data_IF_810966061211
#
_entry.id   IF_810966061211
#
_cell.length_a   1.000
_cell.length_b   1.000
_cell.length_c   1.000
_cell.angle_alpha   90.00
_cell.angle_beta   90.00
_cell.angle_gamma   90.00
#
_symmetry.space_group_name_H-M   'P 1'
#
loop_
_entity.id
_entity.type
_entity.pdbx_description
1 polymer ?
#
# COMPACT_ATOMS: atom_id res chain seq x y z
N UNK A 1 -53.04 47.75 -29.42
CA UNK A 1 -52.06 46.85 -30.03
C UNK A 1 -51.41 46.06 -28.95
N UNK A 2 -52.29 44.74 -28.29
CA UNK A 2 -52.03 44.32 -27.58
C UNK A 2 -50.69 43.05 -27.60
N UNK A 3 -49.70 43.14 -27.03
CA UNK A 3 -49.14 41.54 -27.02
C UNK A 3 -48.77 41.53 -25.59
N UNK A 4 -49.22 40.33 -25.32
CA UNK A 4 -49.10 39.61 -23.98
C UNK A 4 -48.04 38.37 -23.71
N UNK A 5 -47.13 38.26 -22.78
CA UNK A 5 -46.65 37.75 -21.85
C UNK A 5 -45.63 36.30 -22.92
N UNK A 6 -44.76 35.80 -22.25
CA UNK A 6 -44.26 35.75 -20.59
C UNK A 6 -42.19 35.32 -20.64
N UNK A 7 -42.40 35.64 -19.14
CA UNK A 7 -40.93 35.69 -18.44
C UNK A 7 -40.26 34.14 -18.09
N UNK A 8 -39.19 34.20 -17.52
CA UNK A 8 -38.18 32.99 -17.00
C UNK A 8 -37.67 32.46 -18.01
N UNK A 9 -36.45 31.75 -17.47
CA UNK A 9 -35.33 31.17 -16.01
C UNK A 9 -34.26 31.62 -16.47
N UNK A 10 -33.45 31.31 -14.91
CA UNK A 10 -31.92 31.04 -14.28
C UNK A 10 -32.20 29.57 -14.64
N UNK A 11 -31.08 28.83 -13.86
CA UNK A 11 -29.68 28.70 -14.11
C UNK A 11 -28.62 27.71 -13.97
N UNK A 12 -27.64 26.83 -14.08
CA UNK A 12 -27.07 25.93 -14.07
C UNK A 12 -27.36 24.22 -13.77
N UNK A 13 -27.39 23.98 -14.85
CA UNK A 13 -27.76 22.25 -15.25
C UNK A 13 -27.10 21.48 -14.43
N UNK A 14 -27.43 21.35 -13.21
CA UNK A 14 -27.35 20.40 -12.43
C UNK A 14 -28.13 19.06 -12.81
N UNK A 15 -27.19 17.94 -13.31
CA UNK A 15 -27.20 16.56 -13.96
C UNK A 15 -28.42 16.21 -13.38
N UNK A 16 -29.75 15.80 -14.44
CA UNK A 16 -30.53 15.30 -13.96
C UNK A 16 -30.48 14.00 -13.50
N UNK A 17 -30.00 13.07 -12.04
CA UNK A 17 -29.73 11.71 -12.14
C UNK A 17 -30.87 10.90 -12.83
N UNK A 18 -30.45 10.02 -13.90
CA UNK A 18 -31.02 9.21 -14.88
C UNK A 18 -32.15 7.96 -13.69
N UNK A 19 -32.96 7.58 -13.94
CA UNK A 19 -33.81 6.62 -13.12
C UNK A 19 -33.12 5.92 -13.23
N UNK A 20 -32.43 5.01 -14.40
CA UNK A 20 -31.43 4.04 -14.60
C UNK A 20 -29.85 4.73 -13.82
N UNK A 21 -29.51 5.49 -13.57
CA UNK A 21 -28.71 5.80 -12.41
C UNK A 21 -28.51 5.22 -11.05
N UNK A 22 -29.83 6.26 -10.88
CA UNK A 22 -30.32 6.40 -9.68
C UNK A 22 -30.51 3.95 -8.97
N UNK A 23 -31.29 3.29 -10.23
CA UNK A 23 -31.35 1.74 -9.89
C UNK A 23 -29.64 1.44 -9.42
N UNK A 24 -28.92 1.83 -10.11
CA UNK A 24 -27.38 1.48 -10.46
C UNK A 24 -26.67 2.05 -8.97
N UNK A 25 -27.00 3.20 -8.53
CA UNK A 25 -26.75 3.62 -6.84
C UNK A 25 -27.37 2.79 -5.79
N UNK A 26 -28.69 2.30 -6.42
CA UNK A 26 -29.18 1.45 -4.70
C UNK A 26 -28.68 0.17 -4.94
N UNK A 27 -27.73 -0.30 -6.07
CA UNK A 27 -26.64 -1.28 -5.77
C UNK A 27 -25.30 -1.69 -5.33
N UNK A 28 -25.28 0.18 -4.81
CA UNK A 28 -24.16 0.23 -4.43
C UNK A 28 -23.79 -0.60 -3.05
N UNK A 29 -24.53 0.14 -1.88
CA UNK A 29 -24.37 -0.49 -0.50
C UNK A 29 -24.32 -2.19 -0.71
N UNK A 30 -25.45 -3.27 -1.18
CA UNK A 30 -24.87 -4.35 -1.08
C UNK A 30 -23.61 -4.74 -1.65
N UNK A 31 -23.42 -3.87 -2.93
CA UNK A 31 -22.28 -4.46 -3.33
C UNK A 31 -20.84 -4.44 -2.06
N UNK A 32 -20.70 -3.02 -1.88
CA UNK A 32 -19.82 -3.17 -0.88
C UNK A 32 -19.86 -3.67 0.39
N UNK A 33 -21.01 -4.04 1.07
CA UNK A 33 -21.33 -5.05 1.81
C UNK A 33 -20.80 -6.76 1.67
N UNK A 34 -20.92 -7.18 0.64
CA UNK A 34 -20.60 -8.12 -0.01
C UNK A 34 -19.07 -8.61 -0.45
N UNK A 35 -18.38 -7.28 -0.68
CA UNK A 35 -16.87 -7.14 -0.48
C UNK A 35 -16.28 -7.17 0.21
N UNK A 36 -17.00 -6.84 1.23
CA UNK A 36 -16.06 -6.79 2.33
C UNK A 36 -16.15 -8.13 3.72
N UNK A 37 -17.01 -8.67 3.33
CA UNK A 37 -17.72 -9.93 3.68
C UNK A 37 -16.56 -11.03 3.11
N UNK A 38 -16.12 -10.80 1.59
CA UNK A 38 -15.38 -11.72 0.78
C UNK A 38 -13.97 -11.30 1.37
N UNK A 39 -13.36 -9.93 1.06
CA UNK A 39 -12.57 -9.67 1.70
C UNK A 39 -11.72 -10.08 3.18
N UNK A 40 -12.82 -10.43 4.27
CA UNK A 40 -12.71 -10.91 5.20
C UNK A 40 -12.08 -12.73 5.12
N UNK A 41 -12.98 -12.80 4.54
CA UNK A 41 -13.19 -14.48 3.83
C UNK A 41 -11.93 -14.67 3.22
N UNK A 42 -11.25 -14.02 2.48
CA UNK A 42 -9.98 -14.18 1.73
C UNK A 42 -9.16 -13.54 2.88
N UNK A 43 -8.66 -12.78 3.49
CA UNK A 43 -7.85 -12.38 5.06
C UNK A 43 -7.39 -14.35 5.63
N UNK A 44 -8.97 -14.50 5.80
CA UNK A 44 -9.00 -16.01 6.31
C UNK A 44 -7.85 -16.83 5.98
N UNK A 45 -8.42 -17.38 4.89
CA UNK A 45 -7.87 -17.91 3.86
C UNK A 45 -6.33 -17.52 3.39
N UNK A 46 -5.79 -16.42 3.17
CA UNK A 46 -4.46 -16.26 2.89
C UNK A 46 -3.72 -16.35 4.28
N UNK A 47 -4.19 -16.11 5.60
CA UNK A 47 -3.88 -16.57 6.66
C UNK A 47 -3.23 -18.42 6.93
N UNK A 48 -4.42 -18.55 6.98
CA UNK A 48 -4.53 -20.01 6.77
C UNK A 48 -3.32 -21.02 6.00
N UNK A 49 -3.53 -20.19 4.96
CA UNK A 49 -2.40 -21.20 3.42
C UNK A 49 -0.80 -20.60 4.13
N UNK A 50 -0.66 -19.09 4.62
CA UNK A 50 0.72 -19.00 5.15
C UNK A 50 0.96 -19.87 6.21
N UNK A 51 0.08 -20.27 7.27
CA UNK A 51 0.53 -21.29 8.33
C UNK A 51 0.86 -22.34 7.77
N UNK A 52 -0.27 -22.78 6.93
CA UNK A 52 0.00 -24.67 6.56
C UNK A 52 1.89 -24.26 5.54
N UNK A 53 1.68 -22.96 5.10
CA UNK A 53 3.05 -23.20 3.60
C UNK A 53 4.32 -23.44 5.25
N UNK A 54 4.34 -22.64 5.61
CA UNK A 54 5.49 -21.76 6.94
C UNK A 54 5.74 -23.21 8.33
N UNK A 55 4.58 -23.98 8.37
CA UNK A 55 4.22 -25.02 9.29
C UNK A 55 4.48 -24.28 10.56
N UNK A 56 4.23 -25.07 12.16
CA UNK A 56 4.06 -24.64 13.15
C UNK A 56 5.46 -24.19 13.33
N UNK A 57 5.41 -23.15 14.84
CA UNK A 57 6.87 -22.80 15.11
C UNK A 57 7.46 -23.35 15.84
N UNK A 58 8.65 -23.60 15.06
CA UNK A 58 9.66 -24.95 16.23
C UNK A 58 10.13 -24.18 17.64
N UNK A 59 9.67 -24.63 18.35
CA UNK A 59 10.14 -24.62 20.10
C UNK A 59 11.31 -24.89 20.03
N UNK A 60 12.27 -23.83 20.18
CA UNK A 60 13.40 -23.42 20.85
C UNK A 60 13.46 -24.39 22.28
N UNK A 61 13.85 -25.60 22.67
CA UNK A 61 13.85 -26.12 23.77
C UNK A 61 15.15 -25.52 24.52
N UNK A 62 15.04 -25.20 25.72
CA UNK A 62 16.06 -24.77 26.41
C UNK A 62 17.52 -25.54 26.58
N UNK A 63 17.50 -26.96 25.94
CA UNK A 63 18.03 -28.24 26.27
C UNK A 63 19.26 -28.65 25.79
N UNK A 64 20.22 -29.12 26.38
CA UNK A 64 21.88 -28.99 25.71
C UNK A 64 22.21 -30.37 25.12
N UNK A 65 20.83 -30.60 23.82
CA UNK A 65 21.35 -31.66 23.13
C UNK A 65 20.32 -30.92 21.87
N UNK A 66 21.67 -31.17 20.79
CA UNK A 66 21.43 -30.74 19.43
C UNK A 66 19.65 -30.12 18.94
N UNK A 67 19.42 -29.19 18.57
CA UNK A 67 18.07 -28.86 18.00
C UNK A 67 18.32 -29.56 17.44
N UNK A 68 16.76 -30.83 16.87
CA UNK A 68 16.82 -30.99 15.27
C UNK A 68 16.43 -29.75 14.87
N UNK A 69 16.87 -29.61 12.93
CA UNK A 69 16.62 -28.57 12.61
C UNK A 69 15.00 -28.59 12.16
N UNK A 70 14.49 -27.42 12.17
CA UNK A 70 13.12 -27.61 11.39
C UNK A 70 13.20 -28.17 10.05
N UNK A 71 11.85 -28.94 9.87
CA UNK A 71 11.92 -29.60 8.40
C UNK A 71 11.81 -28.35 7.20
N UNK A 72 12.62 -28.18 6.29
CA UNK A 72 12.68 -26.97 5.12
C UNK A 72 11.06 -26.98 4.39
N UNK A 73 10.73 -26.21 4.23
CA UNK A 73 9.47 -25.71 3.79
C UNK A 73 9.75 -26.47 2.06
N UNK A 74 8.50 -27.41 1.58
CA UNK A 74 8.01 -27.93 0.23
C UNK A 74 8.37 -27.14 -0.75
N UNK A 75 8.48 -28.09 -2.05
CA UNK A 75 8.34 -26.95 -3.03
C UNK A 75 6.90 -26.41 -3.06
N UNK A 76 5.93 -27.33 -3.11
CA UNK A 76 4.84 -26.86 -2.96
C UNK A 76 4.75 -26.13 -2.24
N UNK A 77 4.75 -25.34 -0.92
CA UNK A 77 4.67 -24.80 0.34
C UNK A 77 5.64 -23.57 -0.34
N UNK A 78 6.71 -23.55 -1.16
CA UNK A 78 7.71 -22.40 -1.92
C UNK A 78 6.70 -21.85 -3.11
N UNK A 79 6.07 -22.36 -4.02
CA UNK A 79 5.27 -21.87 -4.64
C UNK A 79 3.91 -21.20 -3.91
N UNK A 80 3.18 -21.72 -3.39
CA UNK A 80 1.77 -20.90 -2.82
C UNK A 80 2.81 -19.84 -2.31
N UNK A 81 3.90 -19.81 -0.97
CA UNK A 81 4.39 -18.28 -0.59
C UNK A 81 4.83 -17.82 -1.79
N UNK A 82 5.26 -18.10 -2.68
CA UNK A 82 5.66 -17.02 -3.94
C UNK A 82 4.14 -16.41 -4.73
N UNK A 83 3.36 -17.14 -5.21
CA UNK A 83 2.13 -16.76 -5.34
C UNK A 83 1.47 -15.87 -4.39
N UNK A 84 1.42 -15.95 -3.09
CA UNK A 84 0.70 -15.35 -2.22
C UNK A 84 1.54 -14.14 -1.54
N UNK A 85 2.28 -13.83 -2.08
CA UNK A 85 3.34 -12.79 -2.05
C UNK A 85 3.64 -11.69 -3.07
N UNK A 86 3.49 -12.18 -4.24
CA UNK A 86 3.03 -11.64 -6.16
C UNK A 86 2.05 -11.24 -5.77
N UNK A 87 0.72 -11.69 -5.07
CA UNK A 87 -0.50 -11.15 -4.80
C UNK A 87 -0.32 -9.71 -4.15
N UNK A 88 0.72 -9.83 -2.72
CA UNK A 88 0.66 -8.49 -1.65
C UNK A 88 1.24 -7.57 -3.13
N UNK A 89 2.37 -8.01 -3.38
CA UNK A 89 3.36 -6.97 -4.07
C UNK A 89 2.36 -6.20 -5.22
N UNK A 90 1.38 -7.09 -6.01
CA UNK A 90 0.42 -6.68 -6.84
C UNK A 90 -0.74 -5.51 -6.21
N UNK A 91 -0.82 -5.60 -5.08
CA UNK A 91 -1.95 -4.70 -4.12
C UNK A 91 -1.71 -3.64 -3.98
N UNK A 92 -0.02 -3.64 -3.67
CA UNK A 92 0.64 -2.27 -3.65
C UNK A 92 1.03 -1.51 -4.42
N UNK A 93 1.52 -2.19 -5.53
CA UNK A 93 2.34 -1.55 -7.06
C UNK A 93 0.52 -1.24 -7.37
N UNK A 94 -0.79 -1.36 -6.96
CA UNK A 94 -2.08 -0.82 -7.58
C UNK A 94 -1.96 0.41 -8.13
N UNK A 95 -2.31 0.48 -9.39
CA UNK A 95 -3.07 1.61 -10.30
C UNK A 95 -4.32 1.71 -10.67
N UNK A 96 -4.75 2.87 -10.40
CA UNK A 96 -6.56 2.88 -10.82
C UNK A 96 -6.53 3.40 -12.32
N UNK A 97 -7.71 2.89 -12.90
CA UNK A 97 -7.79 2.89 -14.55
C UNK A 97 -7.67 4.79 -14.08
N UNK A 98 -7.19 5.26 -15.20
CA UNK A 98 -7.23 6.74 -15.62
C UNK A 98 -8.81 7.44 -15.50
N UNK A 99 -9.47 6.89 -15.80
CA UNK A 99 -11.17 7.78 -15.26
C UNK A 99 -11.13 7.25 -14.07
N UNK A 100 -10.57 6.89 -13.20
CA UNK A 100 -11.32 6.92 -11.87
C UNK A 100 -10.38 8.15 -10.92
N UNK A 101 -11.81 9.13 -10.49
CA UNK A 101 -11.43 10.60 -9.74
C UNK A 101 -11.24 9.62 -9.04
N UNK A 102 -10.21 10.92 -7.71
CA UNK A 102 -9.58 10.82 -6.77
C UNK A 102 -8.53 10.18 -5.82
N UNK A 103 -7.68 10.50 -5.42
CA UNK A 103 -6.43 9.93 -4.39
C UNK A 103 -7.39 8.85 -3.43
N UNK A 104 -8.56 9.31 -3.07
CA UNK A 104 -9.29 8.76 -1.92
C UNK A 104 -9.72 7.06 -2.20
N UNK A 105 -9.86 6.49 -3.00
CA UNK A 105 -9.83 5.21 -3.44
C UNK A 105 -8.58 4.58 -3.23
N UNK A 106 -7.84 5.13 -4.20
CA UNK A 106 -6.71 4.38 -3.82
C UNK A 106 -5.74 4.42 -2.28
N UNK A 107 -5.88 5.33 -1.82
CA UNK A 107 -6.16 5.26 -0.19
C UNK A 107 -6.16 4.12 0.65
N UNK A 108 -7.82 3.81 0.00
CA UNK A 108 -8.66 2.93 0.73
C UNK A 108 -8.35 2.10 0.16
N UNK A 109 -7.97 1.49 -1.00
CA UNK A 109 -7.39 0.09 -1.51
C UNK A 109 -6.15 -0.12 -0.95
N UNK A 110 -5.21 0.57 -0.56
CA UNK A 110 -3.35 0.35 0.20
C UNK A 110 -3.97 0.21 1.02
N UNK A 111 -4.94 0.93 2.47
CA UNK A 111 -5.43 0.62 3.59
C UNK A 111 -5.32 -1.10 3.41
N UNK A 112 -6.78 -1.21 2.99
CA UNK A 112 -7.10 -2.89 2.53
C UNK A 112 -5.65 -3.36 2.10
N UNK A 113 -4.59 -3.19 1.45
CA UNK A 113 -3.34 -4.04 0.76
C UNK A 113 -2.65 -4.14 1.70
N UNK A 114 -2.49 -3.01 2.59
CA UNK A 114 -1.31 -2.74 4.07
C UNK A 114 -2.00 -3.60 5.04
N UNK A 115 -3.49 -3.99 5.31
CA UNK A 115 -4.23 -4.63 6.01
C UNK A 115 -4.15 -6.60 5.94
N UNK A 116 -4.33 -6.16 4.26
CA UNK A 116 -3.81 -7.71 4.40
C UNK A 116 -2.16 -8.50 4.26
N UNK A 117 -1.22 -7.50 3.96
CA UNK A 117 -0.46 -8.02 4.56
C UNK A 117 0.35 -8.09 5.61
N UNK A 118 -0.25 -7.48 6.48
CA UNK A 118 0.12 -7.85 7.92
C UNK A 118 0.07 -9.78 8.34
N UNK A 119 -1.22 -9.99 8.39
CA UNK A 119 -1.36 -11.15 8.98
C UNK A 119 -0.81 -12.50 8.22
N UNK A 120 -0.38 -11.69 7.04
CA UNK A 120 0.20 -12.82 5.75
C UNK A 120 1.75 -12.57 6.40
N UNK A 121 2.41 -11.82 6.64
CA UNK A 121 3.86 -11.80 7.06
C UNK A 121 4.31 -12.15 8.26
N UNK A 122 3.23 -12.02 9.38
CA UNK A 122 3.48 -12.24 10.40
C UNK A 122 2.31 -13.33 11.59
N UNK A 123 2.95 -13.47 12.74
CA UNK A 123 1.62 -14.57 13.28
C UNK A 123 1.14 -13.62 14.27
N UNK A 124 -0.03 -13.94 14.92
CA UNK A 124 -0.48 -13.26 16.44
C UNK A 124 0.59 -12.59 17.44
N UNK A 125 1.63 -13.21 17.44
CA UNK A 125 2.84 -12.72 18.35
C UNK A 125 3.31 -11.92 17.81
N UNK A 126 3.24 -11.00 16.58
CA UNK A 126 3.45 -10.48 15.67
C UNK A 126 5.42 -10.84 15.44
N UNK A 127 5.47 -12.19 15.08
CA UNK A 127 6.60 -13.27 15.15
C UNK A 127 6.47 -13.15 13.22
N UNK A 128 7.42 -12.88 12.63
CA UNK A 128 7.36 -12.57 11.24
C UNK A 128 7.78 -14.54 11.03
N UNK A 129 7.08 -14.36 9.87
CA UNK A 129 7.47 -16.11 8.92
C UNK A 129 8.40 -15.53 7.85
N UNK A 130 9.86 -16.40 8.21
CA UNK A 130 10.89 -15.94 7.49
C UNK A 130 10.77 -16.45 6.31
N UNK A 131 9.63 -17.37 5.81
CA UNK A 131 9.72 -17.95 4.53
C UNK A 131 9.12 -16.59 3.61
N UNK A 132 7.98 -16.37 4.28
CA UNK A 132 7.25 -14.73 3.61
C UNK A 132 7.64 -13.59 3.15
N UNK A 133 8.86 -13.23 4.26
CA UNK A 133 9.44 -12.20 3.91
C UNK A 133 10.61 -12.37 2.92
N UNK A 134 11.24 -13.52 3.17
CA UNK A 134 12.10 -13.69 1.81
C UNK A 134 11.35 -13.67 0.74
N UNK A 135 9.97 -14.32 0.46
CA UNK A 135 9.47 -14.28 -0.56
C UNK A 135 8.45 -13.10 -1.01
N UNK A 136 8.50 -11.66 -0.39
CA UNK A 136 8.26 -10.62 -0.04
C UNK A 136 9.22 -9.47 -0.31
N UNK A 137 10.56 -9.88 -0.16
CA UNK A 137 11.22 -9.28 -0.90
C UNK A 137 12.16 -9.72 -2.29
N UNK A 138 11.93 -10.99 -2.43
CA UNK A 138 12.03 -11.39 -3.94
C UNK A 138 11.49 -11.05 -4.70
N UNK A 139 9.82 -10.52 -4.07
CA UNK A 139 8.34 -10.20 -5.53
C UNK A 139 8.65 -8.85 -5.59
N UNK A 140 9.31 -8.42 -4.86
CA UNK A 140 10.04 -6.34 -4.91
C UNK A 140 8.43 -6.08 -4.06
N UNK A 141 7.73 -6.78 -2.82
CA UNK A 141 6.76 -6.29 -2.38
C UNK A 141 6.94 -4.78 -1.39
N UNK A 142 8.31 -5.42 -0.92
CA UNK A 142 9.21 -4.11 -0.38
C UNK A 142 9.26 -2.95 -0.91
N UNK A 143 9.55 -3.06 -2.24
CA UNK A 143 9.46 -1.48 -2.92
C UNK A 143 8.18 -1.05 -3.38
N UNK A 144 7.31 -2.00 -3.51
CA UNK A 144 6.25 -1.34 -3.64
C UNK A 144 5.41 -0.95 -2.30
N UNK A 145 5.76 -1.43 -1.27
CA UNK A 145 5.02 -1.11 0.16
C UNK A 145 5.94 0.54 0.49
N UNK A 146 7.45 0.44 0.00
CA UNK A 146 7.93 1.95 0.13
C UNK A 146 7.10 2.87 -0.77
N UNK A 147 7.18 2.33 -2.03
CA UNK A 147 6.61 3.32 -3.23
C UNK A 147 5.22 4.08 -2.91
N UNK A 148 4.49 3.33 -2.37
CA UNK A 148 2.67 3.48 -1.85
C UNK A 148 3.06 4.63 -0.75
N UNK A 149 4.06 4.36 0.47
CA UNK A 149 4.07 5.55 1.22
C UNK A 149 4.71 6.98 0.48
N UNK A 150 5.65 6.76 -0.27
CA UNK A 150 6.16 7.89 -0.83
C UNK A 150 5.15 8.60 -1.73
N UNK A 151 4.51 7.67 -2.36
CA UNK A 151 3.39 8.09 -3.11
C UNK A 151 2.09 8.87 -2.40
N UNK A 152 1.71 8.52 -1.20
CA UNK A 152 0.88 9.14 0.12
C UNK A 152 1.52 10.31 0.38
N UNK A 153 3.07 10.44 0.53
CA UNK A 153 3.42 11.65 0.98
C UNK A 153 3.83 13.00 -0.35
N UNK A 154 3.84 12.31 -0.99
CA UNK A 154 3.87 13.33 -2.58
C UNK A 154 2.70 14.07 -2.72
N UNK A 155 1.59 13.33 -1.87
CA UNK A 155 0.47 14.57 -2.49
C UNK A 155 0.08 15.37 -0.82
N UNK A 156 1.26 15.26 -0.28
CA UNK A 156 1.51 16.44 0.35
C UNK A 156 2.20 17.13 0.06
N UNK A 157 2.16 18.57 0.14
CA UNK A 157 2.28 20.22 -0.96
C UNK A 157 3.92 20.00 -0.01
N UNK A 158 5.15 20.04 -0.78
CA UNK A 158 6.57 19.82 -0.52
C UNK A 158 6.57 21.43 0.20
N UNK A 159 7.46 21.06 1.16
CA UNK A 159 7.10 22.50 2.27
C UNK A 159 8.56 23.20 1.72
N UNK A 160 9.48 22.05 1.02
CA UNK A 160 10.71 23.09 0.15
C UNK A 160 10.71 22.66 -1.26
N UNK A 161 10.36 24.78 -1.88
CA UNK A 161 10.00 24.62 -3.42
C UNK A 161 12.04 24.60 -3.15
N UNK A 162 12.44 23.93 -4.08
CA UNK A 162 13.82 24.26 -4.69
C UNK A 162 14.24 25.88 -5.30
N UNK A 163 14.40 26.48 -4.50
CA UNK A 163 14.91 27.55 -4.34
C UNK A 163 15.84 27.49 -5.74
N UNK A 164 16.36 28.02 -6.67
CA UNK A 164 17.23 27.64 -7.60
C UNK A 164 18.00 29.14 -7.28
N UNK A 165 19.14 28.90 -6.31
CA UNK A 165 19.86 29.66 -6.09
C UNK A 165 20.76 30.36 -7.77
N UNK A 166 20.30 31.15 -8.26
CA UNK A 166 21.06 31.69 -9.68
C UNK A 166 20.34 32.28 -10.37
N UNK A 167 19.70 33.66 -10.06
CA UNK A 167 19.58 34.27 -11.55
C UNK A 167 19.76 35.67 -11.33
N UNK A 168 20.84 35.85 -11.73
CA UNK A 168 21.23 37.70 -12.10
C UNK A 168 20.97 37.92 -13.99
N UNK A 169 20.09 38.11 -14.01
CA UNK A 169 19.44 39.04 -14.93
C UNK A 169 18.22 39.48 -15.43
N UNK A 170 17.56 40.22 -15.44
CA UNK A 170 16.11 40.79 -15.77
C UNK A 170 16.50 41.19 -17.45
N UNK A 171 15.39 39.82 -18.71
CA UNK A 171 14.83 41.02 -19.44
C UNK A 171 14.03 40.23 -20.68
N UNK A 172 12.99 40.40 -21.00
CA UNK A 172 12.01 40.30 -20.84
C UNK A 172 10.97 39.23 -22.36
N UNK A 173 9.75 38.39 -21.91
CA UNK A 173 8.69 37.67 -22.49
C UNK A 173 8.55 38.31 -23.89
N UNK A 174 8.67 36.99 -24.74
CA UNK A 174 7.93 36.73 -25.85
C UNK A 174 6.56 36.36 -25.87
N UNK A 175 5.32 36.80 -26.19
CA UNK A 175 4.18 36.38 -26.59
C UNK A 175 4.17 35.98 -27.55
N UNK A 176 3.56 34.39 -27.67
CA UNK A 176 2.61 33.42 -28.23
C UNK A 176 2.67 31.95 -27.53
N UNK A 177 1.59 31.42 -27.43
CA UNK A 177 1.15 30.07 -26.62
C UNK A 177 1.65 29.32 -27.59
N UNK A 178 2.64 28.30 -27.37
CA UNK A 178 2.64 27.07 -27.76
C UNK A 178 2.59 25.87 -27.20
N UNK A 179 1.86 24.48 -27.50
CA UNK A 179 1.17 23.47 -26.88
C UNK A 179 2.10 22.68 -25.72
N UNK A 180 1.81 23.08 -24.93
CA UNK A 180 2.22 22.09 -23.49
C UNK A 180 2.12 20.22 -24.21
N UNK A 181 3.11 19.64 -23.93
CA UNK A 181 2.53 18.34 -23.82
C UNK A 181 2.20 17.93 -22.32
N UNK A 182 0.85 17.25 -22.54
CA UNK A 182 0.27 16.73 -21.09
C UNK A 182 1.11 15.81 -20.16
N UNK A 183 1.70 16.79 -19.51
CA UNK A 183 2.12 16.16 -18.15
C UNK A 183 1.53 16.82 -17.19
N UNK A 184 0.63 15.73 -16.50
CA UNK A 184 0.05 16.08 -15.57
C UNK A 184 0.40 16.52 -14.53
N UNK A 185 -0.05 18.20 -13.87
CA UNK A 185 0.16 18.31 -12.92
C UNK A 185 -0.89 18.60 -11.84
N UNK A 186 -0.72 17.95 -10.66
CA UNK A 186 -1.38 17.87 -9.67
C UNK A 186 -2.39 18.93 -9.35
N UNK A 187 -3.37 19.38 -9.55
CA UNK A 187 -4.10 20.38 -8.79
C UNK A 187 -3.79 21.28 -7.91
N UNK A 188 -3.30 20.23 -6.91
CA UNK A 188 -3.25 20.94 -5.40
C UNK A 188 -1.87 21.24 -5.02
N UNK A 189 -1.93 22.28 -5.44
CA UNK A 189 -0.58 23.25 -4.75
C UNK A 189 -0.91 24.14 -4.05
N UNK A 190 -1.34 23.86 -2.61
CA UNK A 190 -1.47 24.43 -0.88
C UNK A 190 -0.07 24.61 -0.08
N UNK A 191 0.02 24.99 0.74
CA UNK A 191 1.39 25.31 1.22
C UNK A 191 0.70 24.47 3.20
N UNK A 192 1.01 23.23 3.57
CA UNK A 192 0.54 22.64 4.63
C UNK A 192 1.83 23.23 5.54
N UNK A 193 1.32 24.22 6.77
CA UNK A 193 2.48 24.13 7.66
C UNK A 193 2.43 22.91 8.56
N UNK A 194 3.82 22.42 8.84
CA UNK A 194 4.21 21.48 10.19
C UNK A 194 3.34 21.43 11.42
N UNK A 195 2.78 22.56 11.45
CA UNK A 195 2.01 22.87 13.08
C UNK A 195 0.45 22.28 13.21
N UNK A 196 0.16 22.14 11.67
CA UNK A 196 -1.51 21.70 11.52
C UNK A 196 -1.59 19.89 11.44
N UNK A 197 -0.59 19.38 11.29
CA UNK A 197 -0.82 17.97 11.85
C UNK A 197 -1.43 17.16 10.52
N UNK A 198 -1.72 16.01 10.98
CA UNK A 198 -2.63 14.86 9.30
C UNK A 198 -4.08 15.41 9.34
N UNK A 199 -5.00 16.24 9.69
CA UNK A 199 -5.78 16.95 9.74
C UNK A 199 -6.54 18.29 9.44
N UNK A 200 -5.16 18.23 8.11
CA UNK A 200 -5.07 19.61 7.51
C UNK A 200 -6.20 19.26 6.49
N UNK A 201 -7.08 20.04 6.40
CA UNK A 201 -8.43 20.22 5.21
C UNK A 201 -7.62 20.21 3.73
N UNK A 202 -6.16 19.95 3.36
CA UNK A 202 -5.75 19.90 1.78
C UNK A 202 -5.12 18.49 1.81
N UNK A 203 -5.33 17.99 2.84
CA UNK A 203 -5.13 16.49 2.49
C UNK A 203 -6.42 15.58 2.44
N UNK A 204 -6.25 14.47 1.31
CA UNK A 204 -6.99 13.64 1.20
C UNK A 204 -7.33 12.73 2.02
N UNK A 205 -9.05 12.61 3.08
CA UNK A 205 -9.33 11.78 3.64
C UNK A 205 -8.93 10.46 3.28
N UNK A 206 -8.22 10.13 4.26
CA UNK A 206 -7.67 8.31 4.89
C UNK A 206 -5.77 8.73 4.44
N UNK A 207 -5.26 9.80 4.29
CA UNK A 207 -4.10 9.70 4.48
C UNK A 207 -3.65 9.53 5.98
N UNK A 208 -4.49 9.63 7.13
CA UNK A 208 -3.61 9.33 8.33
C UNK A 208 -4.26 7.81 8.74
N UNK A 209 -5.25 7.43 8.27
CA UNK A 209 -5.32 5.98 8.47
C UNK A 209 -4.75 5.12 7.65
N UNK A 210 -4.35 5.31 6.84
CA UNK A 210 -3.21 5.24 5.63
C UNK A 210 -1.86 4.99 6.38
N UNK A 211 -1.22 5.87 6.93
CA UNK A 211 0.03 6.30 7.50
C UNK A 211 -0.27 5.26 8.63
N UNK A 212 -1.13 5.58 9.50
CA UNK A 212 -1.06 4.62 10.88
C UNK A 212 -0.85 3.21 10.45
N UNK A 213 -1.72 2.65 9.80
CA UNK A 213 -1.41 1.43 8.87
C UNK A 213 -0.37 0.86 8.59
N UNK A 214 0.15 1.72 7.63
CA UNK A 214 2.06 2.04 7.33
C UNK A 214 2.45 1.36 8.32
N UNK A 215 2.72 2.62 9.16
CA UNK A 215 3.65 2.75 10.29
C UNK A 215 3.37 1.76 11.40
N UNK A 216 2.21 0.71 12.03
CA UNK A 216 1.96 -0.85 12.35
C UNK A 216 2.44 -1.57 11.40
N UNK A 217 2.71 -2.03 10.18
CA UNK A 217 3.38 -2.70 9.38
C UNK A 217 4.99 -2.35 9.32
N UNK A 218 5.38 -1.33 9.29
CA UNK A 218 6.71 -1.32 9.09
C UNK A 218 7.36 -1.25 10.60
N UNK A 219 6.56 -1.33 11.33
CA UNK A 219 7.14 -1.03 12.72
C UNK A 219 7.55 -2.77 13.50
N UNK A 220 6.67 -3.74 12.74
CA UNK A 220 7.02 -5.16 13.03
C UNK A 220 7.97 -5.47 11.91
N UNK A 221 8.32 -4.93 10.66
CA UNK A 221 9.16 -5.44 9.95
C UNK A 221 10.69 -4.56 10.52
N UNK A 222 10.53 -4.25 10.89
CA UNK A 222 11.98 -3.45 11.57
C UNK A 222 12.30 -3.56 13.03
N UNK A 223 11.65 -4.35 13.71
CA UNK A 223 11.55 -4.91 15.36
C UNK A 223 12.59 -5.90 14.70
N UNK A 224 13.85 -5.84 15.16
CA UNK A 224 15.12 -6.85 15.95
C UNK A 224 14.58 -7.92 16.10
N UNK A 225 14.11 -8.42 17.52
CA UNK A 225 14.18 -8.81 18.75
C UNK A 225 13.44 -9.88 18.07
N UNK A 226 12.14 -9.55 17.29
CA UNK A 226 11.11 -10.45 16.55
C UNK A 226 11.70 -10.97 15.47
N UNK A 227 12.57 -10.23 14.69
CA UNK A 227 12.84 -10.71 13.06
C UNK A 227 14.29 -11.59 13.70
N UNK A 228 14.90 -11.47 14.72
CA UNK A 228 16.09 -12.69 15.03
C UNK A 228 15.47 -13.78 15.64
N UNK A 229 14.57 -13.69 16.56
CA UNK A 229 14.11 -14.98 17.25
C UNK A 229 12.94 -15.21 16.80
N UNK A 230 12.76 -15.02 15.19
CA UNK A 230 11.06 -15.72 15.16
C UNK A 230 11.41 -17.39 14.76
N UNK A 231 10.45 -17.54 15.84
CA UNK A 231 10.11 -19.65 15.93
C UNK A 231 9.86 -19.90 14.52
N UNK A 232 9.55 -19.00 13.51
CA UNK A 232 9.12 -19.43 11.94
C UNK A 232 10.38 -19.34 11.15
N UNK A 233 11.83 -19.49 11.73
CA UNK A 233 13.16 -18.67 10.62
C UNK A 233 12.97 -20.56 10.08
N UNK A 234 13.41 -19.77 9.24
CA UNK A 234 14.25 -21.25 8.35
C UNK A 234 15.19 -21.89 8.46
N UNK A 235 15.46 -23.42 8.24
CA UNK A 235 16.74 -24.06 8.95
C UNK A 235 18.09 -23.13 7.40
N UNK A 236 18.87 -23.30 8.38
CA UNK A 236 20.49 -22.58 8.11
C UNK A 236 21.15 -22.77 6.96
N UNK A 237 20.76 -24.60 6.82
CA UNK A 237 21.46 -25.27 5.61
C UNK A 237 20.45 -24.46 4.46
N UNK A 238 20.87 -24.07 3.48
CA UNK A 238 20.05 -24.06 2.38
C UNK A 238 20.23 -25.28 1.00
N UNK A 239 19.65 -25.89 0.85
CA UNK A 239 19.89 -26.43 -0.81
C UNK A 239 21.68 -26.99 -1.39
N UNK A 240 22.05 -27.77 -1.52
CA UNK A 240 23.16 -27.37 -2.04
C UNK A 240 23.42 -26.88 -3.28
N UNK A 241 22.27 -26.70 -3.83
CA UNK A 241 22.49 -25.88 -5.49
C UNK A 241 21.24 -25.06 -5.11
N UNK A 242 21.07 -23.64 -4.87
CA UNK A 242 20.07 -22.74 -5.24
C UNK A 242 19.82 -21.92 -3.93
N UNK A 243 19.93 -20.30 -4.34
CA UNK A 243 19.88 -19.21 -3.92
C UNK A 243 20.41 -19.19 -2.04
N UNK A 244 20.98 -17.93 -1.72
CA UNK A 244 21.10 -18.17 -0.66
C UNK A 244 20.05 -18.02 0.40
N UNK A 245 20.42 -18.91 1.44
CA UNK A 245 19.55 -18.56 2.82
C UNK A 245 19.20 -16.99 3.10
N UNK A 246 17.36 -17.30 3.44
CA UNK A 246 17.13 -16.02 4.04
C UNK A 246 18.07 -15.61 5.38
N UNK A 247 18.69 -14.18 4.87
CA UNK A 247 19.37 -13.68 6.76
C UNK A 247 18.53 -12.27 6.78
N UNK A 248 18.11 -12.71 8.50
CA UNK A 248 17.04 -11.80 9.33
C UNK A 248 18.02 -10.48 8.98
N UNK A 249 19.57 -10.76 9.82
CA UNK A 249 20.11 -9.06 9.55
C UNK A 249 20.31 -8.39 8.13
N UNK A 250 20.56 -9.40 6.78
CA UNK A 250 20.55 -8.46 5.83
C UNK A 250 19.08 -8.15 5.37
N UNK A 251 17.67 -9.00 6.32
CA UNK A 251 16.44 -8.23 5.96
C UNK A 251 16.25 -6.79 6.62
N UNK A 252 16.67 -6.88 8.03
CA UNK A 252 16.77 -5.33 8.97
C UNK A 252 17.49 -4.45 8.15
N UNK A 253 18.96 -4.99 7.72
CA UNK A 253 19.42 -3.40 6.97
C UNK A 253 19.04 -3.28 5.35
N UNK A 254 18.38 -3.94 5.00
CA UNK A 254 17.30 -3.66 3.82
C UNK A 254 16.28 -3.19 3.64
N UNK A 255 15.40 -3.20 5.24
CA UNK A 255 14.08 -2.49 5.65
C UNK A 255 14.38 -1.14 5.95
N UNK A 256 15.59 -1.00 7.18
CA UNK A 256 16.01 0.33 7.52
C UNK A 256 16.09 1.67 6.44
N UNK A 257 16.92 1.17 5.50
CA UNK A 257 16.97 1.88 4.39
C UNK A 257 15.91 2.14 3.40
N UNK A 258 14.92 1.78 3.78
CA UNK A 258 13.88 2.29 2.54
C UNK A 258 13.27 3.63 2.65
#
# INVERSE_FOLDING_TARGET
METDEPSASDPKAKAKITPAMAARIKQIKPLLSASSRLGRALAELFGLLVKLCVGSPVRQRRSHHAAAAAPAPTAAARATASALTRLLTKGLSWQPPPYTPTPRFRLTFFICSVGFTSPMLFDERKFPYHLMLQKFLCSGGHNALFETFNWALSMTPNPFPSHNFGDPSRDPKPLFPSPEPLTGRCPWGGKVPVGEGLEHPDLPDGTGEFLDAWLMLVEKMVNPSTVLESPHALPAKGPPHGHPPFSALRFLVVTQKG
#
